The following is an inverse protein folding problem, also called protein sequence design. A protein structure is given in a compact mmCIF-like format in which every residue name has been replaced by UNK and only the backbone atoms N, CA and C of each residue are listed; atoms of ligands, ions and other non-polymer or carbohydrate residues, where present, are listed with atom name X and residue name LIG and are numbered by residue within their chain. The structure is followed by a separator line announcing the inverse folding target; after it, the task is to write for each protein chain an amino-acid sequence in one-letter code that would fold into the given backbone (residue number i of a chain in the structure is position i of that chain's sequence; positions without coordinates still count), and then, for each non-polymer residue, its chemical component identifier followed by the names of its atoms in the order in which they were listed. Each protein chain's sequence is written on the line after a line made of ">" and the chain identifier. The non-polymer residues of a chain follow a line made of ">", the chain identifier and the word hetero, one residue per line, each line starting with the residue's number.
data_IF_639901552227
#
_entry.id   IF_639901552227
#
_cell.length_a   1.000
_cell.length_b   1.000
_cell.length_c   1.000
_cell.angle_alpha   90.00
_cell.angle_beta   90.00
_cell.angle_gamma   90.00
#
_symmetry.space_group_name_H-M   'P 1'
#
loop_
_entity.id
_entity.type
_entity.pdbx_description
1 polymer ?
#
# COMPACT_ATOMS: atom_id res chain seq x y z
N UNK A 1 8.43 1.12 -9.62
CA UNK A 1 8.03 0.51 -10.41
C UNK A 1 8.49 -0.99 -10.95
N UNK A 2 9.73 -2.00 -10.65
CA UNK A 2 10.36 -3.15 -10.99
C UNK A 2 9.43 -4.11 -9.93
N UNK A 3 10.16 -3.68 -8.97
CA UNK A 3 9.96 -3.95 -7.83
C UNK A 3 8.81 -4.46 -6.98
N UNK A 4 7.60 -3.45 -7.23
CA UNK A 4 6.34 -3.79 -6.85
C UNK A 4 5.90 -4.16 -8.41
N UNK A 5 6.15 -4.42 -9.38
CA UNK A 5 5.14 -5.30 -10.57
C UNK A 5 5.67 -6.51 -10.09
N UNK A 6 7.04 -7.10 -9.89
CA UNK A 6 7.18 -8.13 -9.06
C UNK A 6 6.87 -9.08 -8.19
N UNK A 7 6.07 -7.57 -6.96
CA UNK A 7 5.87 -8.24 -6.00
C UNK A 7 4.51 -9.18 -6.19
N UNK A 8 3.75 -8.02 -7.17
CA UNK A 8 1.88 -7.94 -7.59
C UNK A 8 1.91 -9.61 -7.82
N UNK A 9 3.21 -10.07 -9.11
CA UNK A 9 2.99 -11.11 -9.63
C UNK A 9 3.66 -12.17 -8.83
N UNK A 10 4.23 -12.06 -7.98
CA UNK A 10 4.84 -13.53 -7.14
C UNK A 10 3.76 -13.40 -6.14
N UNK A 11 2.78 -12.96 -5.62
CA UNK A 11 2.19 -12.67 -4.72
C UNK A 11 0.69 -13.74 -5.50
N UNK A 12 0.75 -13.08 -6.59
CA UNK A 12 -0.49 -13.73 -7.16
C UNK A 12 -0.66 -15.36 -7.57
N UNK A 13 0.71 -15.29 -7.71
CA UNK A 13 1.71 -16.60 -8.37
C UNK A 13 1.72 -17.70 -6.87
N UNK A 14 2.10 -17.09 -5.92
CA UNK A 14 2.02 -17.83 -4.61
C UNK A 14 0.67 -17.68 -4.10
N UNK A 15 -0.88 -17.14 -4.18
CA UNK A 15 -1.84 -17.45 -4.16
C UNK A 15 -2.93 -18.55 -4.82
N UNK A 16 -2.13 -19.10 -5.60
CA UNK A 16 -3.02 -19.90 -6.49
C UNK A 16 -1.97 -21.59 -5.86
N UNK A 17 -1.45 -21.31 -5.15
CA UNK A 17 -1.03 -22.84 -4.08
C UNK A 17 -0.80 -23.10 -2.89
N UNK A 18 -0.56 -21.77 -2.40
CA UNK A 18 -0.68 -21.15 -0.87
C UNK A 18 -1.91 -20.77 -0.65
N UNK A 19 -2.38 -20.58 0.28
CA UNK A 19 -3.50 -20.09 0.93
C UNK A 19 -3.43 -18.58 1.96
N UNK A 20 -4.17 -17.63 1.42
CA UNK A 20 -4.04 -16.11 1.57
C UNK A 20 -3.14 -16.02 3.22
N UNK A 21 -3.61 -16.87 4.15
CA UNK A 21 -2.77 -16.48 5.62
C UNK A 21 -1.31 -17.03 5.34
N UNK A 22 -1.19 -18.09 4.61
CA UNK A 22 0.21 -18.44 4.35
C UNK A 22 1.25 -17.52 3.83
N UNK A 23 0.35 -16.91 2.92
CA UNK A 23 1.12 -15.60 1.88
C UNK A 23 1.39 -14.58 3.39
N UNK A 24 0.27 -14.20 3.77
CA UNK A 24 0.49 -13.27 4.78
C UNK A 24 1.46 -13.50 5.69
N UNK A 25 1.58 -14.65 6.50
CA UNK A 25 2.21 -14.56 7.35
C UNK A 25 3.61 -15.08 6.65
N UNK A 26 4.33 -15.42 5.67
CA UNK A 26 5.40 -15.29 5.38
C UNK A 26 6.15 -13.90 5.07
N UNK A 27 5.20 -13.45 4.67
CA UNK A 27 5.61 -11.70 4.44
C UNK A 27 5.66 -11.10 5.45
N UNK A 28 4.93 -11.06 6.70
CA UNK A 28 4.66 -11.02 7.91
C UNK A 28 6.28 -11.14 8.45
N UNK A 29 6.54 -12.23 8.80
CA UNK A 29 7.90 -12.99 9.38
C UNK A 29 8.94 -11.97 8.83
N UNK A 30 9.00 -12.33 7.48
CA UNK A 30 9.90 -11.64 6.47
C UNK A 30 10.00 -10.19 6.83
N UNK A 31 9.10 -9.15 6.96
CA UNK A 31 9.61 -7.84 7.62
C UNK A 31 9.64 -7.58 8.84
N UNK A 32 9.50 -8.64 9.58
CA UNK A 32 9.30 -8.94 11.21
C UNK A 32 11.09 -8.62 11.49
N UNK A 33 11.57 -9.87 10.81
CA UNK A 33 13.42 -10.25 10.62
C UNK A 33 13.96 -9.37 10.32
N UNK A 34 13.41 -8.40 9.06
CA UNK A 34 14.73 -7.36 8.47
C UNK A 34 14.34 -6.05 9.33
N UNK A 35 13.21 -5.62 9.49
CA UNK A 35 13.29 -4.48 10.60
C UNK A 35 13.88 -4.85 12.06
N UNK A 36 13.67 -5.64 12.78
CA UNK A 36 14.43 -6.43 13.34
C UNK A 36 15.75 -5.82 13.57
N UNK A 37 15.99 -6.55 12.49
CA UNK A 37 17.91 -6.41 12.31
C UNK A 37 17.88 -5.23 12.13
N UNK A 38 17.07 -3.90 11.58
CA UNK A 38 17.79 -2.54 11.30
C UNK A 38 17.39 -1.65 12.26
N UNK A 39 16.81 -2.09 13.38
CA UNK A 39 15.75 -1.37 14.68
C UNK A 39 17.15 -1.58 15.70
N UNK A 40 18.32 -2.86 15.53
CA UNK A 40 19.18 -3.33 16.45
C UNK A 40 20.46 -2.18 16.19
N UNK A 41 20.55 -1.35 14.69
CA UNK A 41 21.58 -0.53 14.34
C UNK A 41 20.44 0.99 14.49
N UNK A 42 19.17 1.28 14.32
CA UNK A 42 18.46 2.44 14.30
C UNK A 42 17.59 2.70 15.42
N UNK A 43 18.17 2.37 16.52
CA UNK A 43 17.16 2.01 17.64
C UNK A 43 16.78 3.45 18.21
N UNK A 44 15.49 3.95 18.50
CA UNK A 44 15.16 5.16 19.33
C UNK A 44 14.21 5.15 20.20
N UNK A 45 14.45 5.56 21.38
CA UNK A 45 13.72 5.69 22.42
C UNK A 45 12.18 6.00 22.02
N UNK A 46 11.27 4.74 22.59
CA UNK A 46 9.91 4.98 22.48
C UNK A 46 9.55 5.74 23.64
N UNK A 47 9.25 6.99 22.91
CA UNK A 47 7.62 7.92 23.57
C UNK A 47 6.60 7.15 24.34
N UNK A 48 5.97 7.60 25.21
CA UNK A 48 4.68 7.20 25.76
C UNK A 48 3.60 7.32 24.52
N UNK A 49 3.60 8.54 23.20
CA UNK A 49 2.59 8.39 22.14
C UNK A 49 2.85 6.76 21.27
N UNK A 50 4.11 6.86 21.04
CA UNK A 50 4.53 5.95 20.25
C UNK A 50 3.98 4.56 20.57
N UNK A 51 4.47 4.44 21.97
CA UNK A 51 4.24 2.89 22.44
C UNK A 51 1.97 2.47 22.14
N UNK A 52 1.03 3.46 21.55
CA UNK A 52 0.05 3.63 21.63
C UNK A 52 -0.42 3.52 20.11
N UNK A 53 0.36 4.46 19.69
CA UNK A 53 0.18 4.53 17.78
C UNK A 53 0.77 3.01 16.88
N UNK A 54 1.73 2.68 17.38
CA UNK A 54 2.81 1.43 17.25
C UNK A 54 1.52 0.36 16.75
N UNK A 55 1.19 -0.27 18.18
CA UNK A 55 0.24 -0.89 17.43
C UNK A 55 -1.02 -1.01 16.96
N UNK A 56 -1.50 -0.05 16.94
CA UNK A 56 -2.48 0.69 15.93
C UNK A 56 -2.17 0.95 14.72
N UNK A 57 -1.27 1.09 14.28
CA UNK A 57 -0.21 0.82 13.17
C UNK A 57 -0.43 -0.16 12.52
N UNK A 58 0.17 -0.95 13.32
CA UNK A 58 0.35 -2.21 13.00
C UNK A 58 -0.64 -3.26 12.88
N UNK A 59 -1.93 -2.99 13.50
CA UNK A 59 -2.81 -3.66 13.14
C UNK A 59 -3.45 -3.25 11.65
N UNK A 60 -3.47 -2.11 11.32
CA UNK A 60 -3.82 -1.18 10.24
C UNK A 60 -2.85 -1.72 8.91
N UNK A 61 -1.96 -1.91 8.94
CA UNK A 61 -0.88 -2.22 8.26
C UNK A 61 -1.10 -4.01 7.58
N UNK A 62 -1.42 -4.48 8.75
CA UNK A 62 -1.84 -5.67 8.43
C UNK A 62 -3.61 -6.45 7.96
N UNK A 63 -3.98 -5.29 8.16
CA UNK A 63 -5.53 -5.24 7.61
C UNK A 63 -5.35 -5.22 6.30
N UNK A 64 -4.50 -3.71 5.47
CA UNK A 64 -4.51 -3.48 4.59
C UNK A 64 -3.92 -4.29 3.57
N UNK A 65 -2.83 -5.12 4.06
CA UNK A 65 -1.85 -5.94 3.06
C UNK A 65 -2.80 -7.43 3.19
N UNK A 66 -3.70 -8.30 3.93
CA UNK A 66 -4.53 -9.01 4.11
C UNK A 66 -5.55 -8.66 2.81
N UNK A 67 -6.30 -7.63 2.64
CA UNK A 67 -6.96 -6.89 1.84
C UNK A 67 -6.50 -6.88 0.46
N UNK A 68 -5.42 -6.45 0.50
CA UNK A 68 -4.51 -6.64 -0.92
C UNK A 68 -4.12 -8.19 -1.25
N UNK A 69 -4.11 -8.54 -0.43
CA UNK A 69 -3.49 -10.64 -0.91
C UNK A 69 -4.61 -10.82 -1.45
N UNK A 70 -6.10 -10.49 -0.54
CA UNK A 70 -7.22 -11.00 -1.33
C UNK A 70 -7.61 -10.63 -2.43
N UNK A 71 -7.48 -8.90 -2.49
CA UNK A 71 -7.60 -8.51 -3.69
C UNK A 71 -7.10 -9.16 -4.88
N UNK A 72 -5.79 -9.31 -4.73
CA UNK A 72 -4.92 -10.08 -5.79
C UNK A 72 -5.21 -11.71 -6.05
N UNK A 73 -5.98 -11.89 -5.23
CA UNK A 73 -5.95 -13.73 -5.12
C UNK A 73 -7.35 -13.63 -5.68
N UNK A 74 -8.21 -12.59 -5.71
CA UNK A 74 -9.76 -13.03 -6.26
C UNK A 74 -10.17 -11.94 -7.50
N UNK A 75 -9.14 -11.03 -7.69
CA UNK A 75 -8.76 -10.16 -9.20
C UNK A 75 -7.31 -10.20 -10.08
N UNK A 76 -8.18 -9.90 -11.13
CA UNK A 76 -6.51 -9.47 -12.25
C UNK A 76 -5.87 -8.47 -11.53
N UNK A 77 -4.91 -8.04 -11.58
CA UNK A 77 -4.19 -6.94 -10.88
C UNK A 77 -4.38 -5.49 -11.91
N UNK A 78 -4.77 -6.01 -13.29
CA UNK A 78 -5.30 -5.00 -13.72
C UNK A 78 -6.28 -4.41 -13.25
N UNK A 79 -7.17 -4.78 -12.87
CA UNK A 79 -8.61 -4.50 -11.46
C UNK A 79 -7.91 -3.48 -10.55
N UNK A 80 -6.89 -3.84 -10.13
CA UNK A 80 -6.74 -3.14 -8.52
C UNK A 80 -5.77 -2.10 -8.62
N UNK A 81 -4.98 -1.76 -9.61
CA UNK A 81 -4.04 -0.50 -10.41
C UNK A 81 -4.86 0.60 -10.42
N UNK A 82 -6.45 0.95 -10.60
CA UNK A 82 -6.96 2.32 -10.13
C UNK A 82 -6.92 2.22 -9.05
N UNK A 83 -7.20 1.59 -7.73
CA UNK A 83 -7.20 1.97 -6.37
C UNK A 83 -5.79 2.83 -6.35
N UNK A 84 -4.66 2.37 -6.77
CA UNK A 84 -3.31 2.77 -6.39
C UNK A 84 -2.87 4.38 -6.97
N UNK A 85 -4.03 4.60 -7.73
CA UNK A 85 -3.96 6.05 -8.25
C UNK A 85 -4.57 7.15 -7.08
N UNK A 86 -5.74 6.27 -6.59
CA UNK A 86 -6.58 7.26 -5.00
C UNK A 86 -5.00 7.18 -3.75
N UNK A 87 -4.23 6.76 -4.19
CA UNK A 87 -3.42 7.02 -2.96
C UNK A 87 -2.56 8.35 -3.17
N UNK A 88 -2.60 8.92 -4.17
CA UNK A 88 -2.18 10.33 -4.03
C UNK A 88 -2.87 11.23 -3.28
N UNK A 89 -4.38 10.62 -3.46
CA UNK A 89 -5.38 11.59 -3.22
C UNK A 89 -5.76 11.55 -1.76
N UNK A 90 -5.36 10.61 -0.85
CA UNK A 90 -5.57 10.54 0.45
C UNK A 90 -3.84 10.66 0.90
N UNK A 91 -2.71 10.62 -0.29
CA UNK A 91 -1.70 11.63 0.41
C UNK A 91 -1.43 12.89 0.83
N UNK A 92 -2.13 13.65 -0.14
CA UNK A 92 -2.33 14.89 0.03
C UNK A 92 -3.36 15.37 0.63
N UNK A 93 -4.37 14.63 1.17
CA UNK A 93 -5.44 14.79 2.10
C UNK A 93 -4.54 14.59 3.88
N UNK A 94 -4.09 13.56 3.79
CA UNK A 94 -2.79 13.49 4.91
C UNK A 94 -2.15 13.96 5.30
N UNK A 95 -1.18 14.38 4.27
CA UNK A 95 -0.13 15.34 4.49
C UNK A 95 -0.67 16.99 5.14
N UNK A 96 -1.91 17.17 4.69
CA UNK A 96 -2.53 18.35 5.13
C UNK A 96 -2.66 18.08 6.77
N UNK A 97 -3.63 17.30 6.69
CA UNK A 97 -4.22 17.04 8.27
C UNK A 97 -3.29 16.85 9.40
N UNK A 98 -1.87 15.84 8.62
CA UNK A 98 -0.98 15.71 10.16
C UNK A 98 0.28 16.33 9.81
N UNK A 99 0.50 16.94 8.77
CA UNK A 99 1.55 17.85 8.70
C UNK A 99 1.45 19.44 8.42
N UNK A 100 0.03 19.28 8.27
CA UNK A 100 -0.14 21.01 7.52
C UNK A 100 0.41 21.79 6.53
N UNK A 101 1.06 19.84 5.93
CA UNK A 101 1.73 20.35 4.21
C UNK A 101 0.88 20.82 3.32
N UNK A 102 0.85 22.27 2.71
CA UNK A 102 0.00 23.12 1.85
C UNK A 102 0.31 22.44 0.28
N UNK A 103 -0.09 21.71 -0.06
CA UNK A 103 0.00 21.59 -2.13
C UNK A 103 1.21 22.29 -2.18
N UNK A 104 2.22 22.82 -3.02
CA UNK A 104 2.38 23.75 -3.75
C UNK A 104 1.72 23.32 -5.30
N UNK A 105 1.47 24.44 -6.29
CA UNK A 105 1.22 24.43 -7.49
C UNK A 105 1.64 22.85 -8.13
N UNK A 106 2.61 22.71 -8.33
CA UNK A 106 3.28 21.56 -8.82
C UNK A 106 2.43 20.22 -8.23
N UNK A 107 2.41 20.27 -7.02
CA UNK A 107 1.79 18.87 -6.29
C UNK A 107 0.21 19.07 -7.29
N UNK A 108 -0.15 19.80 -7.30
CA UNK A 108 -1.90 20.11 -7.41
C UNK A 108 -2.14 19.65 -8.88
N UNK A 109 -0.90 20.26 -9.39
CA UNK A 109 -0.60 19.97 -11.31
C UNK A 109 -0.43 18.43 -10.78
N UNK A 110 0.47 17.57 -10.84
CA UNK A 110 0.69 16.22 -10.64
C UNK A 110 -0.45 15.34 -10.23
N UNK A 111 -1.12 16.06 -9.38
CA UNK A 111 -2.15 14.86 -8.67
C UNK A 111 -3.54 14.88 -9.56
N UNK A 112 -3.41 15.78 -10.35
CA UNK A 112 -4.39 16.24 -11.34
C UNK A 112 -4.58 15.24 -12.40
N UNK A 113 -3.13 15.19 -13.09
CA UNK A 113 -2.64 14.50 -14.12
C UNK A 113 -2.92 13.25 -13.48
N UNK A 114 -2.56 12.39 -12.39
CA UNK A 114 -2.78 11.30 -11.75
C UNK A 114 -4.25 11.01 -11.54
N UNK A 115 -5.01 11.80 -11.29
CA UNK A 115 -6.21 11.46 -11.02
C UNK A 115 -7.30 11.29 -12.81
N UNK A 116 -7.24 12.41 -13.45
CA UNK A 116 -7.53 12.06 -14.62
C UNK A 116 -6.72 10.90 -15.39
N UNK A 117 -5.58 10.42 -15.13
CA UNK A 117 -4.83 8.74 -15.89
C UNK A 117 -5.82 7.47 -15.64
N UNK A 118 -5.92 7.93 -13.61
CA UNK A 118 -7.12 6.86 -13.12
C UNK A 118 -8.45 6.70 -13.57
N UNK A 119 -9.12 8.07 -13.98
CA UNK A 119 -10.37 8.22 -14.27
C UNK A 119 -10.72 7.43 -16.05
N UNK A 120 -9.57 7.47 -16.60
CA UNK A 120 -9.04 7.09 -17.76
C UNK A 120 -9.05 5.69 -18.38
N UNK A 121 -8.50 5.54 -17.19
CA UNK A 121 -8.25 3.56 -17.03
C UNK A 121 -9.35 3.16 -16.85
N UNK A 122 -10.11 3.76 -15.70
CA UNK A 122 -11.34 2.67 -15.13
C UNK A 122 -12.50 2.88 -16.21
N UNK A 123 -12.44 4.12 -17.03
CA UNK A 123 -13.91 4.37 -18.12
C UNK A 123 -13.12 3.08 -19.42
N UNK A 124 -11.99 2.85 -19.49
CA UNK A 124 -11.73 2.29 -20.67
C UNK A 124 -11.48 0.37 -20.36
N UNK A 125 -11.44 0.21 -18.87
CA UNK A 125 -11.65 -1.17 -18.04
C UNK A 125 -13.65 -1.29 -18.29
N UNK A 126 -14.02 -0.77 -18.45
CA UNK A 126 -16.20 -0.41 -18.14
C UNK A 126 -16.12 -1.05 -19.83
N UNK A 127 -15.12 -0.64 -21.10
CA UNK A 127 -15.47 -0.42 -22.35
C UNK A 127 -14.85 -1.83 -22.95
N UNK A 128 -14.11 -2.77 -22.15
CA UNK A 128 -14.07 -4.02 -22.98
C UNK A 128 -14.30 -5.23 -22.01
N UNK A 129 -15.90 -5.14 -21.42
CA UNK A 129 -16.64 -5.91 -21.13
C UNK A 129 -17.78 -6.18 -22.03
#
# INVERSE_FOLDING_TARGET
>A
GFFFALYQVITKKASEYDSDETSLFFTSIFGLVIITALALYYWHPLTYFSFFILPLIGVMMTLAHYSLIIGLARSPASKIQPFHFTLIFWAIIFGYIFYSDIPDIPTIVGALVIAFSGVFVIRNQTKSN
#
